data_IF_755122729017
#
_entry.id   IF_755122729017
#
_cell.length_a   1.000
_cell.length_b   1.000
_cell.length_c   1.000
_cell.angle_alpha   90.00
_cell.angle_beta   90.00
_cell.angle_gamma   90.00
#
_symmetry.space_group_name_H-M   'P 1'
#
loop_
_entity.id
_entity.type
_entity.pdbx_description
1 polymer ?
#
# COMPACT_ATOMS: atom_id res chain seq x y z
N UNK A 1 63.49 31.51 -21.09
CA UNK A 1 63.39 30.02 -20.78
C UNK A 1 61.86 29.70 -20.06
N UNK A 2 61.36 30.45 -19.66
CA UNK A 2 60.12 31.07 -19.15
C UNK A 2 58.79 30.47 -19.85
N UNK A 3 59.32 31.31 -21.47
CA UNK A 3 57.55 31.24 -22.09
C UNK A 3 57.69 29.97 -22.89
N UNK A 4 58.66 29.30 -22.80
CA UNK A 4 58.60 27.96 -23.74
C UNK A 4 57.93 26.96 -22.69
N UNK A 5 58.42 27.07 -21.12
CA UNK A 5 57.17 25.86 -20.57
C UNK A 5 55.85 26.56 -20.29
N UNK A 6 55.86 27.61 -20.77
CA UNK A 6 53.96 28.10 -20.60
C UNK A 6 53.46 27.50 -21.80
N UNK A 7 53.89 27.83 -22.98
CA UNK A 7 53.58 26.65 -24.60
C UNK A 7 53.30 25.59 -24.27
N UNK A 8 54.07 24.95 -23.86
CA UNK A 8 54.05 23.03 -23.52
C UNK A 8 53.45 23.23 -22.81
N UNK A 9 52.63 23.59 -21.74
CA UNK A 9 51.98 23.64 -20.18
C UNK A 9 50.82 23.60 -21.41
N UNK A 10 50.43 24.75 -21.91
CA UNK A 10 48.82 24.85 -22.62
C UNK A 10 48.60 23.82 -23.72
N UNK A 11 49.72 23.74 -24.43
CA UNK A 11 49.82 22.20 -25.73
C UNK A 11 49.22 20.65 -24.73
N UNK A 12 49.76 20.53 -23.56
CA UNK A 12 49.17 19.38 -23.13
C UNK A 12 47.86 19.01 -22.50
N UNK A 13 47.55 20.53 -21.99
CA UNK A 13 46.10 20.44 -21.88
C UNK A 13 44.17 20.29 -22.84
N UNK A 14 44.82 20.52 -24.26
CA UNK A 14 44.26 20.00 -25.31
C UNK A 14 44.53 19.01 -25.76
N UNK A 15 45.00 17.90 -25.18
CA UNK A 15 44.91 16.70 -25.67
C UNK A 15 44.01 15.68 -24.64
N UNK A 16 42.92 15.81 -23.99
CA UNK A 16 42.04 15.16 -23.49
C UNK A 16 40.40 15.37 -24.30
N UNK A 17 40.54 15.25 -25.71
CA UNK A 17 39.56 14.92 -26.43
C UNK A 17 39.00 13.24 -25.55
N UNK A 18 38.06 13.75 -24.82
CA UNK A 18 36.80 12.40 -24.51
C UNK A 18 36.58 11.70 -25.87
N UNK A 19 36.98 10.65 -26.28
CA UNK A 19 36.77 9.89 -27.26
C UNK A 19 35.08 9.21 -26.52
N UNK A 20 34.15 9.74 -27.38
CA UNK A 20 33.29 9.64 -27.28
C UNK A 20 32.83 8.06 -27.78
N UNK A 21 32.78 7.32 -26.13
CA UNK A 21 32.41 6.03 -26.29
C UNK A 21 31.01 5.37 -27.47
N UNK A 22 31.25 5.10 -28.47
CA UNK A 22 29.66 4.64 -29.20
C UNK A 22 29.03 3.37 -28.29
N UNK A 23 28.01 3.87 -27.65
CA UNK A 23 27.19 3.05 -26.63
C UNK A 23 26.53 1.78 -27.90
N UNK A 24 26.65 0.59 -28.58
CA UNK A 24 25.44 -0.25 -28.81
C UNK A 24 24.83 -0.70 -28.05
N UNK A 25 23.48 -0.15 -28.47
CA UNK A 25 21.89 -0.62 -27.60
C UNK A 25 21.47 -1.70 -28.76
N UNK A 26 21.05 -3.30 -28.57
CA UNK A 26 19.81 -3.68 -29.07
C UNK A 26 18.53 -3.40 -28.43
N UNK A 27 17.72 -3.18 -29.66
CA UNK A 27 16.26 -3.52 -29.37
C UNK A 27 15.60 -4.25 -28.30
N UNK A 28 15.81 -5.50 -27.80
CA UNK A 28 15.41 -6.20 -26.32
C UNK A 28 16.29 -5.75 -25.38
N UNK A 29 17.17 -4.88 -25.48
CA UNK A 29 18.36 -4.55 -24.20
C UNK A 29 17.62 -3.70 -23.83
N UNK A 30 17.10 -2.94 -24.42
CA UNK A 30 15.85 -1.46 -24.15
C UNK A 30 14.67 -2.11 -23.53
N UNK A 31 14.02 -2.75 -24.01
CA UNK A 31 12.70 -3.12 -24.00
C UNK A 31 13.14 -3.64 -22.73
N UNK A 32 14.04 -4.40 -22.34
CA UNK A 32 14.29 -5.53 -20.85
C UNK A 32 14.89 -3.81 -19.69
N UNK A 33 15.93 -3.12 -20.17
CA UNK A 33 15.62 -1.96 -19.41
C UNK A 33 14.48 -1.32 -18.87
N UNK A 34 13.54 -1.08 -19.85
CA UNK A 34 12.28 -0.40 -19.31
C UNK A 34 11.16 -0.92 -18.45
N UNK A 35 11.18 -2.62 -18.96
CA UNK A 35 10.71 -3.22 -18.47
C UNK A 35 11.11 -3.69 -17.36
N UNK A 36 12.19 -3.58 -16.84
CA UNK A 36 12.65 -3.80 -15.30
C UNK A 36 12.97 -2.29 -14.18
N UNK A 37 12.54 -1.06 -15.20
CA UNK A 37 12.71 0.42 -14.58
C UNK A 37 12.11 1.05 -14.19
N UNK A 38 10.86 0.82 -15.46
CA UNK A 38 9.94 2.06 -15.47
C UNK A 38 8.91 2.17 -14.74
N UNK A 39 8.71 3.86 -13.81
CA UNK A 39 7.63 4.16 -13.18
C UNK A 39 6.22 3.46 -13.25
N UNK A 40 5.67 3.26 -14.43
CA UNK A 40 4.29 3.65 -15.22
C UNK A 40 3.81 1.41 -14.63
N UNK A 41 5.09 1.00 -15.15
CA UNK A 41 5.21 -0.95 -14.42
C UNK A 41 4.86 -0.65 -13.22
N UNK A 42 6.31 -0.30 -12.50
CA UNK A 42 5.86 -0.04 -11.22
C UNK A 42 4.53 0.20 -10.23
N UNK A 43 3.99 1.12 -10.58
CA UNK A 43 2.95 1.67 -10.52
C UNK A 43 1.45 0.92 -10.75
N UNK A 44 1.77 0.40 -12.04
CA UNK A 44 0.45 -0.61 -12.08
C UNK A 44 0.53 -2.17 -11.21
N UNK A 45 2.12 -2.36 -11.44
CA UNK A 45 2.08 -3.93 -10.18
C UNK A 45 2.15 -3.70 -8.87
N UNK A 46 1.74 -2.06 -8.37
CA UNK A 46 1.43 -1.70 -7.24
C UNK A 46 0.04 -1.61 -7.37
N UNK A 47 -0.53 -1.18 -7.98
CA UNK A 47 -2.03 -1.21 -8.20
C UNK A 47 -2.48 -2.45 -8.18
N UNK A 48 -2.21 -3.43 -8.74
CA UNK A 48 -2.44 -4.92 -8.75
C UNK A 48 -1.98 -5.56 -7.41
N UNK A 49 -1.41 -5.09 -6.67
CA UNK A 49 -1.36 -5.71 -5.58
C UNK A 49 -1.90 -5.36 -4.25
N UNK A 50 -2.08 -4.17 -4.83
CA UNK A 50 -3.15 -3.61 -3.94
C UNK A 50 -4.57 -4.31 -4.02
N UNK A 51 -4.92 -4.43 -5.33
CA UNK A 51 -6.18 -4.68 -5.43
C UNK A 51 -5.97 -6.48 -5.11
N UNK A 52 -5.20 -6.71 -5.49
CA UNK A 52 -4.75 -8.25 -5.12
C UNK A 52 -4.87 -8.74 -3.09
N UNK A 53 -4.56 -7.44 -2.11
CA UNK A 53 -4.56 -7.66 -0.89
C UNK A 53 -5.73 -7.28 -0.41
N UNK A 54 -7.12 -6.38 -1.08
CA UNK A 54 -8.27 -6.00 -0.80
C UNK A 54 -8.93 -7.33 -1.13
N UNK A 55 -9.00 -8.15 -2.42
CA UNK A 55 -9.23 -9.61 -2.51
C UNK A 55 -9.19 -10.47 -1.50
N UNK A 56 -7.96 -10.71 -0.94
CA UNK A 56 -7.57 -11.19 0.20
C UNK A 56 -8.34 -10.73 1.84
N UNK A 57 -8.27 -9.87 1.82
CA UNK A 57 -8.82 -9.01 3.33
C UNK A 57 -10.42 -9.40 2.65
N UNK A 58 -10.34 -9.58 1.80
CA UNK A 58 -12.27 -10.44 1.53
C UNK A 58 -12.69 -11.19 1.89
N UNK A 59 -12.12 -12.01 2.42
CA UNK A 59 -12.17 -13.64 3.53
C UNK A 59 -12.36 -13.28 4.58
N UNK A 60 -11.81 -11.96 5.20
CA UNK A 60 -12.22 -12.05 6.44
C UNK A 60 -14.00 -11.59 6.73
N UNK A 61 -14.71 -11.21 5.88
CA UNK A 61 -16.09 -11.18 5.70
C UNK A 61 -16.72 -12.47 6.37
N UNK A 62 -15.82 -13.66 6.30
CA UNK A 62 -16.54 -15.48 6.46
C UNK A 62 -15.82 -15.08 7.95
N UNK A 63 -14.72 -14.58 8.63
CA UNK A 63 -14.48 -15.43 9.60
C UNK A 63 -15.14 -14.42 11.01
N UNK A 64 -14.75 -15.11 12.13
CA UNK A 64 -15.35 -14.70 13.20
C UNK A 64 -14.37 -13.71 13.52
N UNK A 65 -15.39 -12.38 14.00
CA UNK A 65 -15.12 -11.36 14.51
C UNK A 65 -15.15 -10.99 16.36
N UNK A 66 -13.83 -11.25 16.86
CA UNK A 66 -13.81 -11.10 18.40
C UNK A 66 -13.49 -9.59 18.65
N UNK A 67 -14.29 -9.14 19.40
CA UNK A 67 -14.35 -7.83 20.21
C UNK A 67 -14.04 -8.31 21.57
N UNK A 68 -13.15 -7.56 22.29
CA UNK A 68 -13.04 -7.63 23.56
C UNK A 68 -13.05 -5.96 24.24
N UNK A 69 -14.39 -6.05 25.05
CA UNK A 69 -14.58 -4.94 25.84
C UNK A 69 -14.27 -4.72 27.45
N UNK A 70 -13.45 -3.97 28.03
CA UNK A 70 -13.25 -3.71 29.60
C UNK A 70 -14.13 -2.19 29.53
N UNK A 71 -15.52 -2.64 30.43
CA UNK A 71 -16.14 -0.76 30.57
C UNK A 71 -16.13 -0.77 32.40
N UNK A 72 -15.49 0.54 32.54
CA UNK A 72 -15.42 0.83 33.78
C UNK A 72 -17.04 2.13 34.19
N UNK A 73 -17.41 1.66 35.47
CA UNK A 73 -18.65 2.78 35.65
C UNK A 73 -18.31 3.05 37.41
N UNK A 74 -17.79 4.38 37.42
CA UNK A 74 -18.39 5.24 38.72
C UNK A 74 -19.54 5.68 38.91
N UNK A 75 -20.43 5.27 39.61
CA UNK A 75 -21.47 5.97 40.01
C UNK A 75 -22.07 6.39 41.19
N UNK A 76 -23.44 7.57 41.68
CA UNK A 76 -23.74 7.76 42.76
C UNK A 76 -25.48 7.17 42.37
N UNK A 77 -25.71 7.39 40.86
CA UNK A 77 -27.39 6.95 40.94
C UNK A 77 -27.48 5.82 41.84
N UNK A 78 -29.14 5.48 42.69
CA UNK A 78 -29.63 4.70 43.61
C UNK A 78 -29.33 3.26 42.81
N UNK A 79 -29.83 3.53 42.18
CA UNK A 79 -30.59 2.17 40.90
C UNK A 79 -28.91 1.18 40.19
N UNK A 80 -28.27 1.86 39.24
CA UNK A 80 -27.24 1.41 39.26
C UNK A 80 -25.94 1.17 40.60
N UNK A 81 -25.95 2.27 41.41
CA UNK A 81 -25.19 2.09 42.37
C UNK A 81 -25.18 0.39 43.12
N UNK A 82 -26.96 -0.08 43.33
CA UNK A 82 -27.81 -0.67 44.01
C UNK A 82 -27.23 -2.22 42.85
N UNK A 83 -28.07 -2.09 41.63
CA UNK A 83 -27.57 -3.25 40.77
C UNK A 83 -26.27 -3.36 40.53
N UNK A 84 -24.52 -2.60 40.48
CA UNK A 84 -23.57 -2.55 40.53
C UNK A 84 -22.85 -3.38 41.62
N UNK A 85 -23.08 -3.18 43.03
CA UNK A 85 -23.39 -3.57 44.37
C UNK A 85 -24.24 -5.24 44.16
N UNK A 86 -25.10 -5.39 43.88
CA UNK A 86 -25.54 -6.87 43.48
C UNK A 86 -24.74 -7.83 42.21
N UNK A 87 -24.69 -6.75 41.45
CA UNK A 87 -23.43 -8.14 40.12
C UNK A 87 -22.43 -8.64 40.48
N UNK A 88 -21.75 -7.60 41.73
CA UNK A 88 -20.73 -8.08 42.59
C UNK A 88 -20.76 -8.80 43.83
N UNK A 89 -21.85 -9.37 44.22
CA UNK A 89 -22.05 -10.54 44.92
C UNK A 89 -21.66 -9.70 46.83
N UNK A 90 -21.70 -8.32 46.51
CA UNK A 90 -21.18 -7.12 48.05
C UNK A 90 -22.55 -6.93 48.56
N UNK A 91 -23.62 -7.24 48.05
CA UNK A 91 -24.72 -6.39 48.90
C UNK A 91 -24.85 -7.02 50.47
N UNK A 92 -24.82 -5.53 51.68
CA UNK A 92 -25.41 -6.25 52.66
C UNK A 92 -26.52 -5.68 52.99
N UNK A 93 -27.04 -6.64 54.28
CA UNK A 93 -28.35 -5.76 55.08
C UNK A 93 -28.68 -4.59 55.04
N UNK A 94 -27.49 -3.75 55.72
CA UNK A 94 -27.53 -2.09 54.87
C UNK A 94 -27.37 -1.09 54.05
N UNK A 95 -27.34 -2.03 52.84
CA UNK A 95 -27.70 -1.57 51.37
C UNK A 95 -29.26 -1.21 51.18
N UNK A 96 -29.95 -2.39 51.79
CA UNK A 96 -31.49 -2.01 51.91
C UNK A 96 -31.89 -1.19 52.75
N UNK A 97 -31.49 -0.12 53.42
CA UNK A 97 -31.78 0.83 54.05
C UNK A 97 -31.91 2.28 53.16
N UNK A 98 -33.74 2.66 53.61
CA UNK A 98 -34.12 3.50 52.38
C UNK A 98 -33.20 4.83 52.38
N UNK A 99 -32.67 5.43 53.22
CA UNK A 99 -31.67 6.79 53.72
C UNK A 99 -30.44 6.54 52.59
N UNK A 100 -29.96 4.78 52.42
CA UNK A 100 -28.79 4.48 52.26
C UNK A 100 -28.80 4.53 50.48
N UNK A 101 -30.39 3.52 49.94
CA UNK A 101 -30.15 3.59 48.76
C UNK A 101 -30.90 4.79 48.00
N UNK A 102 -31.17 5.53 48.72
CA UNK A 102 -31.61 6.99 47.32
C UNK A 102 -30.55 8.32 47.83
N UNK A 103 -29.29 7.42 48.63
CA UNK A 103 -28.20 8.56 48.66
C UNK A 103 -27.34 7.36 48.51
N UNK A 104 -26.59 6.85 47.65
CA UNK A 104 -25.77 5.83 47.86
C UNK A 104 -24.14 6.34 47.77
N UNK A 105 -23.24 6.06 48.62
CA UNK A 105 -21.91 6.11 47.95
C UNK A 105 -21.21 6.09 46.69
N UNK A 106 -20.04 6.76 46.03
CA UNK A 106 -19.41 6.19 45.08
C UNK A 106 -19.12 5.05 44.85
N UNK A 107 -19.92 4.20 44.09
CA UNK A 107 -19.73 2.82 43.68
C UNK A 107 -19.26 2.04 42.26
N UNK A 108 -18.48 1.39 42.19
CA UNK A 108 -17.60 1.67 41.18
C UNK A 108 -18.13 -0.12 40.63
N UNK A 109 -18.10 0.11 39.16
CA UNK A 109 -17.97 -1.93 38.84
C UNK A 109 -17.25 -2.04 37.78
N UNK A 110 -16.79 -2.98 37.30
CA UNK A 110 -15.96 -3.27 36.14
C UNK A 110 -16.33 -4.35 35.57
N UNK A 111 -16.64 -4.38 34.24
CA UNK A 111 -17.16 -5.52 33.13
C UNK A 111 -16.41 -5.90 32.35
N UNK A 112 -16.13 -7.28 32.43
CA UNK A 112 -15.01 -7.85 31.42
C UNK A 112 -16.25 -8.41 29.62
N UNK A 113 -16.34 -8.05 28.59
CA UNK A 113 -16.76 -8.46 27.72
C UNK A 113 -15.85 -9.12 26.91
N UNK A 114 -16.14 -10.57 26.71
CA UNK A 114 -15.75 -10.98 25.11
C UNK A 114 -16.92 -11.13 24.06
N UNK A 115 -16.78 -11.23 23.23
CA UNK A 115 -17.90 -11.53 22.27
C UNK A 115 -17.50 -11.74 20.70
N UNK A 116 -17.81 -13.01 20.44
CA UNK A 116 -17.71 -13.51 18.94
C UNK A 116 -19.20 -13.73 18.01
N UNK A 117 -18.57 -12.82 17.41
CA UNK A 117 -19.60 -12.64 16.05
C UNK A 117 -18.92 -13.69 14.83
N UNK A 118 -19.81 -14.78 14.45
CA UNK A 118 -19.59 -15.58 13.00
C UNK A 118 -20.64 -15.65 12.39
N UNK A 119 -20.74 -14.73 11.48
CA UNK A 119 -21.33 -14.50 10.05
C UNK A 119 -21.80 -16.43 9.59
N UNK A 120 -22.89 -16.66 9.91
CA UNK A 120 -22.90 -17.79 8.73
C UNK A 120 -24.12 -17.86 7.42
N UNK A 121 -24.65 -16.78 7.12
CA UNK A 121 -25.06 -16.45 5.46
C UNK A 121 -24.62 -15.03 5.61
N UNK A 122 -23.65 -14.74 4.84
CA UNK A 122 -22.98 -13.86 3.74
C UNK A 122 -22.93 -13.46 2.57
N UNK A 123 -24.58 -12.97 2.07
CA UNK A 123 -24.54 -13.18 0.56
C UNK A 123 -24.05 -11.86 -0.03
N UNK A 124 -23.68 -10.47 0.76
CA UNK A 124 -23.25 -9.08 0.24
C UNK A 124 -21.74 -9.64 0.44
N UNK A 125 -21.39 -10.54 1.48
CA UNK A 125 -19.99 -10.85 1.48
C UNK A 125 -19.61 -11.41 0.43
N UNK A 126 -20.25 -12.69 -0.16
CA UNK A 126 -20.17 -12.95 -1.52
C UNK A 126 -20.26 -12.63 -2.13
N UNK A 127 -21.16 -12.03 -3.11
CA UNK A 127 -20.98 -10.43 -3.95
C UNK A 127 -19.73 -9.88 -4.00
N UNK A 128 -19.56 -9.45 -3.05
CA UNK A 128 -18.31 -8.59 -2.85
C UNK A 128 -17.05 -9.25 -2.95
N UNK A 129 -16.85 -10.23 -2.72
CA UNK A 129 -15.40 -10.78 -2.40
C UNK A 129 -15.88 -11.22 -4.50
N UNK A 130 -16.68 -11.69 -4.99
CA UNK A 130 -16.73 -11.74 -6.44
C UNK A 130 -16.01 -10.53 -7.40
N UNK A 131 -16.96 -9.05 -6.63
CA UNK A 131 -16.47 -7.98 -6.97
C UNK A 131 -15.01 -7.50 -6.97
N UNK A 132 -14.42 -7.97 -5.68
CA UNK A 132 -13.23 -7.40 -5.56
C UNK A 132 -11.97 -8.59 -6.45
N UNK A 133 -12.31 -9.75 -6.28
CA UNK A 133 -11.47 -10.56 -7.18
C UNK A 133 -11.46 -10.22 -8.56
N UNK A 134 -13.05 -10.05 -9.36
CA UNK A 134 -12.87 -9.18 -10.64
C UNK A 134 -12.17 -7.89 -11.09
N UNK A 135 -12.50 -6.86 -9.66
CA UNK A 135 -11.33 -5.66 -9.67
C UNK A 135 -9.77 -6.45 -10.05
N UNK A 136 -9.33 -7.27 -8.86
CA UNK A 136 -7.85 -7.79 -8.98
C UNK A 136 -8.09 -8.26 -10.28
N UNK A 137 -8.86 -9.13 -11.14
CA UNK A 137 -7.90 -9.48 -12.34
C UNK A 137 -7.92 -8.26 -13.25
N UNK A 138 -9.10 -7.33 -13.51
CA UNK A 138 -8.83 -6.23 -14.38
C UNK A 138 -7.47 -5.30 -14.16
N UNK A 139 -7.17 -5.66 -12.99
CA UNK A 139 -5.46 -4.55 -12.63
C UNK A 139 -4.93 -5.05 -13.12
N UNK A 140 -4.47 -6.82 -13.00
CA UNK A 140 -4.00 -7.34 -13.43
C UNK A 140 -3.28 -7.36 -14.92
N UNK A 141 -5.10 -7.38 -15.74
CA UNK A 141 -4.53 -7.24 -17.29
C UNK A 141 -4.13 -5.87 -17.54
N UNK A 142 -4.49 -4.75 -16.91
CA UNK A 142 -4.10 -3.86 -16.91
C UNK A 142 -2.77 -3.65 -16.87
N UNK A 143 -2.07 -4.30 -16.11
CA UNK A 143 -0.28 -4.19 -15.69
C UNK A 143 0.21 -5.23 -17.22
N UNK A 144 0.00 -6.01 -17.39
CA UNK A 144 -0.16 -6.53 -19.11
C UNK A 144 -0.14 -5.31 -20.38
N UNK A 145 -0.96 -5.25 -20.26
CA UNK A 145 -1.22 -3.85 -21.25
C UNK A 145 -0.18 -2.63 -21.04
N UNK A 146 -0.16 -2.17 -19.74
CA UNK A 146 0.98 -1.24 -19.68
C UNK A 146 2.35 -1.72 -19.98
N UNK A 147 2.73 -3.17 -19.94
CA UNK A 147 3.96 -3.39 -20.52
C UNK A 147 4.17 -3.45 -22.50
N UNK A 148 2.77 -4.34 -22.57
CA UNK A 148 2.49 -4.16 -24.09
C UNK A 148 2.52 -3.10 -24.81
N UNK A 149 2.38 -1.82 -24.00
CA UNK A 149 2.19 -0.78 -24.72
C UNK A 149 3.00 0.34 -24.68
N UNK A 150 4.51 -0.41 -23.75
CA UNK A 150 5.62 0.56 -22.97
C UNK A 150 6.72 -0.73 -24.14
N UNK A 151 6.46 -1.31 -24.37
CA UNK A 151 7.35 -2.33 -25.76
C UNK A 151 7.26 -1.40 -27.09
N UNK A 152 5.82 -1.80 -27.42
CA UNK A 152 5.73 -1.09 -28.97
C UNK A 152 6.27 0.60 -28.68
N UNK A 153 6.29 1.36 -27.71
CA UNK A 153 6.50 2.45 -27.62
C UNK A 153 8.18 2.58 -27.41
N UNK A 154 8.28 1.59 -27.46
CA UNK A 154 10.80 1.56 -27.21
C UNK A 154 10.67 1.06 -28.15
N UNK A 155 10.09 0.25 -28.94
CA UNK A 155 10.20 -0.27 -30.59
C UNK A 155 9.97 0.69 -32.00
N UNK A 156 8.88 1.30 -31.46
CA UNK A 156 8.41 3.14 -33.00
C UNK A 156 9.65 3.84 -32.15
N UNK A 157 10.38 4.03 -31.23
CA UNK A 157 11.68 5.22 -30.95
C UNK A 157 12.97 4.47 -31.43
N UNK A 158 13.03 3.32 -31.01
CA UNK A 158 14.01 2.56 -31.54
C UNK A 158 14.67 2.40 -32.90
N UNK A 159 13.21 2.63 -33.83
CA UNK A 159 13.29 2.47 -35.13
C UNK A 159 13.02 3.66 -35.45
N UNK A 160 12.64 4.98 -34.89
CA UNK A 160 13.24 6.55 -35.37
C UNK A 160 14.86 6.68 -34.80
N UNK A 161 15.18 6.16 -33.83
CA UNK A 161 16.19 6.01 -33.64
C UNK A 161 17.63 5.73 -35.06
N UNK A 162 17.23 4.60 -36.11
CA UNK A 162 17.82 3.79 -36.92
C UNK A 162 17.52 4.34 -38.17
N UNK A 163 15.86 4.99 -38.01
CA UNK A 163 16.08 6.18 -39.28
C UNK A 163 16.89 6.91 -39.13
N UNK A 164 17.07 7.87 -37.93
CA UNK A 164 17.98 9.11 -38.23
C UNK A 164 19.35 9.14 -38.62
N UNK A 165 19.58 7.75 -37.83
CA UNK A 165 21.17 7.32 -38.19
C UNK A 165 21.19 6.67 -39.68
N UNK A 166 20.47 6.40 -40.32
CA UNK A 166 20.83 6.07 -41.62
C UNK A 166 20.32 7.43 -42.51
N UNK A 167 19.36 8.28 -42.26
CA UNK A 167 19.39 9.58 -42.97
C UNK A 167 20.80 10.47 -42.92
N UNK A 168 21.37 10.46 -41.78
CA UNK A 168 22.70 11.12 -41.52
C UNK A 168 23.62 10.22 -42.68
N UNK A 169 23.98 9.00 -42.62
CA UNK A 169 24.77 8.39 -43.06
C UNK A 169 24.40 8.18 -44.53
N UNK A 170 23.40 9.00 -44.91
CA UNK A 170 23.32 9.38 -46.58
C UNK A 170 23.21 10.62 -47.00
N UNK A 171 23.39 11.35 -45.62
CA UNK A 171 23.86 13.12 -46.16
C UNK A 171 25.29 12.91 -45.62
N UNK A 172 25.85 12.53 -45.28
CA UNK A 172 27.50 12.63 -45.77
C UNK A 172 28.05 11.61 -46.60
N UNK A 173 27.20 11.59 -47.45
CA UNK A 173 27.88 10.66 -48.84
C UNK A 173 27.84 11.95 -50.17
#
# INVERSE_FOLDING_TARGET
>A
MKKVNLLIVLGLVSATTFAQDTLTISKNDLIQKVTENNLQIKVAEKSFQSAKADYRQSNALFLPNINVSHTGIVTTNPLMAFGSKLNQEILTASDFNPALLNDPEKTQNFATKIEVQQPLFNLDGLYGRQAAKAKMDAFQLQTERTKEYLELEVSKAYMQLQLAYKAVTVLEK
#
